data_IF_510282198960
#
_entry.id   IF_510282198960
#
_cell.length_a   1.000
_cell.length_b   1.000
_cell.length_c   1.000
_cell.angle_alpha   90.00
_cell.angle_beta   90.00
_cell.angle_gamma   90.00
#
_symmetry.space_group_name_H-M   'P 1'
#
loop_
_entity.id
_entity.type
_entity.pdbx_description
1 polymer ?
#
# COMPACT_ATOMS: atom_id res chain seq x y z
N UNK A 1 34.31 18.47 -62.93
CA UNK A 1 33.99 17.54 -61.61
C UNK A 1 32.75 18.55 -60.70
N UNK A 2 31.81 17.54 -60.46
CA UNK A 2 30.69 18.18 -59.90
C UNK A 2 30.05 16.90 -58.89
N UNK A 3 30.84 16.58 -57.91
CA UNK A 3 30.55 15.44 -57.37
C UNK A 3 30.54 15.33 -55.71
N UNK A 4 30.97 17.16 -55.67
CA UNK A 4 31.05 17.81 -53.87
C UNK A 4 29.48 18.20 -53.31
N UNK A 5 29.12 18.05 -53.87
CA UNK A 5 27.19 18.17 -53.34
C UNK A 5 26.43 17.16 -52.93
N UNK A 6 27.08 16.02 -53.68
CA UNK A 6 26.36 14.63 -52.90
C UNK A 6 26.71 14.43 -51.72
N UNK A 7 27.90 14.66 -51.47
CA UNK A 7 28.63 14.18 -50.41
C UNK A 7 27.99 14.53 -48.99
N UNK A 8 27.77 16.18 -49.25
CA UNK A 8 27.64 16.99 -48.15
C UNK A 8 26.06 16.45 -47.55
N UNK A 9 25.41 15.95 -48.15
CA UNK A 9 23.69 15.71 -48.07
C UNK A 9 23.91 13.83 -47.34
N UNK A 10 24.79 12.94 -47.55
CA UNK A 10 24.96 12.08 -47.24
C UNK A 10 25.33 12.63 -45.71
N UNK A 11 26.04 13.04 -45.76
CA UNK A 11 26.65 13.49 -43.86
C UNK A 11 25.77 13.72 -42.81
N UNK A 12 24.94 15.06 -43.41
CA UNK A 12 23.94 15.55 -42.95
C UNK A 12 22.85 14.07 -42.91
N UNK A 13 22.85 13.69 -43.35
CA UNK A 13 21.56 11.93 -43.55
C UNK A 13 22.00 11.11 -42.48
N UNK A 14 23.69 11.29 -42.39
CA UNK A 14 24.02 10.37 -41.67
C UNK A 14 24.00 10.82 -39.68
N UNK A 15 24.44 12.35 -39.70
CA UNK A 15 24.27 12.81 -38.17
C UNK A 15 22.73 12.59 -38.24
N UNK A 16 21.80 13.07 -38.22
CA UNK A 16 20.37 13.51 -38.58
C UNK A 16 20.15 11.65 -38.11
N UNK A 17 20.49 11.08 -38.45
CA UNK A 17 20.41 9.07 -38.31
C UNK A 17 20.80 8.70 -37.13
N UNK A 18 22.06 9.29 -36.63
CA UNK A 18 22.90 9.43 -35.57
C UNK A 18 21.62 9.61 -34.51
N UNK A 19 21.47 11.42 -34.19
CA UNK A 19 21.06 11.89 -33.34
C UNK A 19 19.09 11.41 -33.43
N UNK A 20 18.89 10.85 -34.47
CA UNK A 20 17.46 10.14 -34.19
C UNK A 20 17.67 8.34 -33.48
N UNK A 21 18.39 8.10 -33.59
CA UNK A 21 18.52 6.65 -32.93
C UNK A 21 19.05 7.08 -31.43
N UNK A 22 19.81 7.84 -31.27
CA UNK A 22 20.50 8.29 -29.45
C UNK A 22 19.55 8.94 -29.18
N UNK A 23 18.48 9.65 -29.62
CA UNK A 23 16.94 9.65 -29.49
C UNK A 23 16.16 8.97 -28.95
N UNK A 24 16.19 7.95 -29.72
CA UNK A 24 15.43 6.55 -29.50
C UNK A 24 15.71 5.95 -28.47
N UNK A 25 17.29 5.71 -28.28
CA UNK A 25 17.65 5.31 -27.44
C UNK A 25 17.42 5.81 -26.08
N UNK A 26 17.56 7.07 -25.73
CA UNK A 26 17.72 7.70 -24.33
C UNK A 26 16.30 7.45 -23.94
N UNK A 27 14.72 7.55 -25.19
CA UNK A 27 13.62 7.71 -24.75
C UNK A 27 13.19 6.15 -24.37
N UNK A 28 13.93 5.53 -24.50
CA UNK A 28 13.67 3.54 -24.23
C UNK A 28 14.07 3.26 -23.16
N UNK A 29 15.40 3.83 -22.54
CA UNK A 29 16.18 3.38 -21.45
C UNK A 29 14.82 4.69 -20.56
N UNK A 30 15.21 5.81 -20.68
CA UNK A 30 13.82 6.70 -19.78
C UNK A 30 12.53 5.72 -19.40
N UNK A 31 11.68 4.82 -20.79
CA UNK A 31 10.72 4.77 -19.77
C UNK A 31 10.40 3.21 -19.86
N UNK A 32 11.27 2.52 -19.75
CA UNK A 32 11.64 1.51 -19.37
C UNK A 32 11.56 1.36 -17.64
N UNK A 33 12.69 2.63 -17.25
CA UNK A 33 13.38 2.29 -16.15
C UNK A 33 12.31 3.59 -15.20
N UNK A 34 11.54 4.27 -15.56
CA UNK A 34 10.48 4.96 -14.93
C UNK A 34 9.24 4.08 -14.79
N UNK A 35 8.69 2.97 -15.74
CA UNK A 35 7.71 1.93 -15.40
C UNK A 35 8.11 0.77 -14.78
N UNK A 36 9.43 0.51 -14.69
CA UNK A 36 9.82 -0.54 -13.42
C UNK A 36 9.41 -0.16 -12.11
N UNK A 37 10.14 0.79 -11.40
CA UNK A 37 10.06 1.58 -10.07
C UNK A 37 8.45 1.76 -10.25
N UNK A 38 7.51 1.91 -11.08
CA UNK A 38 6.12 2.33 -10.69
C UNK A 38 5.36 0.93 -9.97
N UNK A 39 5.97 -0.13 -10.57
CA UNK A 39 5.33 -1.27 -10.70
C UNK A 39 5.71 -1.83 -9.69
N UNK A 40 7.18 -1.75 -8.95
CA UNK A 40 7.79 -2.57 -7.93
C UNK A 40 7.01 -1.87 -6.70
N UNK A 41 6.65 -0.57 -6.53
CA UNK A 41 6.21 0.30 -5.55
C UNK A 41 4.83 -0.92 -5.28
N UNK A 42 4.24 -0.83 -6.26
CA UNK A 42 2.73 -0.64 -6.25
C UNK A 42 2.61 -2.34 -5.64
N UNK A 43 3.86 -3.05 -5.99
CA UNK A 43 3.91 -5.00 -5.48
C UNK A 43 4.16 -4.66 -4.36
N UNK A 44 5.17 -3.83 -3.75
CA UNK A 44 6.01 -3.42 -2.58
C UNK A 44 4.24 -3.24 -1.48
N UNK A 45 3.58 -2.49 -1.79
CA UNK A 45 2.47 -2.01 -1.57
C UNK A 45 1.04 -3.07 -1.17
N UNK A 46 1.54 -4.02 -2.46
CA UNK A 46 0.27 -4.94 -2.37
C UNK A 46 0.80 -6.28 -0.76
N UNK A 47 1.51 -6.46 -1.42
CA UNK A 47 2.44 -7.16 -0.16
C UNK A 47 2.50 -7.09 0.93
N UNK A 48 2.92 -5.56 1.73
CA UNK A 48 2.96 -5.32 2.90
C UNK A 48 1.28 -5.26 3.18
N UNK A 49 0.29 -4.49 2.48
CA UNK A 49 -0.85 -4.69 2.65
C UNK A 49 -1.75 -6.15 2.85
N UNK A 50 -1.05 -6.67 2.18
CA UNK A 50 -1.56 -8.10 2.40
C UNK A 50 -1.12 -8.66 3.87
N UNK A 51 -0.24 -8.32 4.22
CA UNK A 51 0.42 -9.16 5.72
C UNK A 51 -0.30 -8.38 6.85
N UNK A 52 -0.73 -7.04 6.66
CA UNK A 52 -1.48 -6.10 7.61
C UNK A 52 -3.01 -7.06 7.53
N UNK A 53 -3.78 -7.74 6.52
CA UNK A 53 -4.48 -7.69 6.17
C UNK A 53 -4.67 -9.64 6.78
N UNK A 54 -3.70 -10.25 6.63
CA UNK A 54 -3.55 -11.62 7.22
C UNK A 54 -3.28 -11.34 8.71
N UNK A 55 -2.61 -10.57 9.07
CA UNK A 55 -2.32 -10.60 10.55
C UNK A 55 -3.59 -9.92 11.39
N UNK A 56 -4.51 -9.02 10.31
CA UNK A 56 -6.10 -8.96 10.97
C UNK A 56 -6.96 -9.47 11.07
N UNK A 57 -6.53 -10.09 9.98
CA UNK A 57 -7.90 -11.51 10.13
C UNK A 57 -7.34 -13.24 10.81
N UNK A 58 -6.34 -12.97 11.95
CA UNK A 58 -5.57 -13.61 12.54
C UNK A 58 -6.81 -13.47 14.00
N UNK A 59 -6.51 -13.90 15.17
CA UNK A 59 -5.97 -14.25 16.43
C UNK A 59 -5.45 -12.99 16.70
N UNK A 60 -4.23 -12.94 16.28
CA UNK A 60 -2.81 -12.49 17.30
C UNK A 60 -2.37 -13.23 17.80
N UNK A 61 -1.19 -12.14 18.66
CA UNK A 61 -0.84 -13.42 19.66
C UNK A 61 -0.34 -12.25 20.55
N UNK A 62 -0.08 -12.46 22.07
CA UNK A 62 -1.38 -14.00 22.56
C UNK A 62 -2.42 -13.56 22.40
N UNK A 63 -3.13 -14.34 22.72
CA UNK A 63 -4.79 -15.23 21.81
C UNK A 63 -5.22 -14.21 23.06
N UNK A 64 -5.36 -13.55 24.22
CA UNK A 64 -5.89 -12.39 24.97
C UNK A 64 -4.80 -10.86 25.04
N UNK A 65 -4.40 -10.99 23.76
CA UNK A 65 -3.84 -10.01 23.41
C UNK A 65 -4.04 -8.19 24.08
N UNK A 66 -3.64 -7.54 24.65
CA UNK A 66 -3.76 -5.98 24.72
C UNK A 66 -2.82 -5.08 24.15
N UNK A 67 -2.67 -3.59 24.27
CA UNK A 67 -1.92 -2.64 24.20
C UNK A 67 -0.67 -2.97 24.96
N UNK A 68 -0.73 -3.45 26.03
CA UNK A 68 0.71 -3.73 26.67
C UNK A 68 1.33 -4.98 26.80
N UNK A 69 0.63 -6.02 25.89
CA UNK A 69 1.31 -7.25 26.21
C UNK A 69 1.54 -8.11 24.45
N UNK A 70 0.79 -7.09 23.77
CA UNK A 70 0.49 -7.26 22.28
C UNK A 70 2.03 -7.74 20.99
N UNK A 71 2.16 -8.95 20.91
CA UNK A 71 3.50 -9.51 20.06
C UNK A 71 2.80 -9.21 18.96
N UNK A 72 1.87 -9.54 18.06
CA UNK A 72 0.80 -9.72 17.35
C UNK A 72 -0.31 -9.21 16.73
N UNK A 73 -0.64 -8.57 16.22
CA UNK A 73 -2.01 -8.02 16.33
C UNK A 73 -3.38 -8.63 15.69
N UNK A 74 -4.46 -9.33 15.92
CA UNK A 74 -5.11 -10.02 15.17
C UNK A 74 -6.60 -9.35 15.66
N UNK A 75 -7.32 -9.44 14.98
CA UNK A 75 -8.46 -8.82 15.69
C UNK A 75 -10.06 -10.06 15.39
N UNK A 76 -9.91 -11.23 15.41
CA UNK A 76 -10.82 -12.24 14.85
C UNK A 76 -10.28 -13.04 16.23
N UNK A 77 -11.81 -14.07 16.81
CA UNK A 77 -12.13 -15.04 17.81
C UNK A 77 -12.72 -16.19 16.98
N UNK A 78 -12.72 -17.05 16.77
CA UNK A 78 -13.79 -18.31 16.16
C UNK A 78 -14.11 -17.48 14.68
N UNK A 79 -13.21 -16.86 14.08
CA UNK A 79 -13.21 -16.41 12.50
C UNK A 79 -14.18 -15.24 12.67
N UNK A 80 -14.75 -14.35 13.52
CA UNK A 80 -15.02 -13.34 14.03
C UNK A 80 -14.64 -12.09 14.64
N UNK A 81 -14.66 -11.03 14.04
CA UNK A 81 -13.93 -9.74 14.44
C UNK A 81 -14.59 -9.82 16.26
N UNK A 82 -13.79 -9.82 17.24
CA UNK A 82 -14.07 -9.71 18.33
C UNK A 82 -13.77 -8.27 19.13
N UNK A 83 -14.62 -7.62 19.21
CA UNK A 83 -15.34 -6.08 19.73
C UNK A 83 -13.99 -5.94 20.81
N UNK A 84 -12.97 -6.47 21.86
CA UNK A 84 -12.23 -5.87 22.84
C UNK A 84 -11.06 -6.21 22.15
N UNK A 85 -10.84 -7.02 20.79
CA UNK A 85 -9.24 -7.00 20.25
C UNK A 85 -9.38 -5.76 19.26
N UNK A 86 -10.28 -5.21 18.52
CA UNK A 86 -10.82 -4.53 17.94
C UNK A 86 -10.39 -2.65 18.45
N UNK A 87 -11.18 -2.62 20.01
CA UNK A 87 -10.62 -1.57 20.32
C UNK A 87 -9.81 -1.62 20.87
N UNK A 88 -8.87 -2.57 21.32
CA UNK A 88 -7.36 -2.37 21.77
C UNK A 88 -6.36 -2.15 20.54
N UNK A 89 -6.78 -2.40 19.57
CA UNK A 89 -6.23 -2.05 18.17
C UNK A 89 -6.45 -0.56 17.82
N UNK A 90 -7.48 -0.30 18.16
CA UNK A 90 -7.81 1.44 18.03
C UNK A 90 -7.07 2.24 18.48
N UNK A 91 -7.13 1.37 20.06
CA UNK A 91 -6.19 2.52 21.14
C UNK A 91 -4.84 2.09 21.25
N UNK A 92 -4.52 1.09 20.59
CA UNK A 92 -2.83 0.99 20.46
C UNK A 92 -2.57 1.94 18.96
N UNK A 93 -3.33 2.19 17.98
CA UNK A 93 -3.20 2.60 16.61
C UNK A 93 -3.07 4.59 16.68
N UNK A 94 -4.38 4.93 17.92
CA UNK A 94 -4.48 6.12 18.20
C UNK A 94 -3.24 6.84 19.37
N UNK A 95 -2.64 5.92 19.90
CA UNK A 95 -1.31 6.22 21.37
C UNK A 95 0.14 5.81 20.50
N UNK A 96 -0.05 5.20 19.83
CA UNK A 96 1.69 4.86 19.26
C UNK A 96 1.24 4.18 17.85
N UNK A 97 0.57 4.84 16.83
CA UNK A 97 0.69 4.47 15.30
C UNK A 97 1.73 3.92 14.78
N UNK A 98 3.10 4.01 15.16
CA UNK A 98 4.36 3.79 14.78
C UNK A 98 5.09 2.26 15.25
N UNK A 99 4.19 1.99 16.95
CA UNK A 99 4.34 0.41 16.66
C UNK A 99 3.09 -0.26 16.37
N UNK A 100 2.35 0.16 15.82
CA UNK A 100 1.26 -0.82 14.86
C UNK A 100 1.80 -0.75 13.82
N UNK A 101 2.63 -0.10 12.99
CA UNK A 101 3.20 -0.31 11.61
C UNK A 101 4.73 -1.65 12.21
N UNK A 102 5.18 -0.95 12.95
CA UNK A 102 5.98 -2.40 12.80
C UNK A 102 5.38 -3.72 13.47
N UNK A 103 4.78 -3.83 14.37
CA UNK A 103 3.51 -5.12 14.73
C UNK A 103 3.30 -5.93 13.23
N UNK A 104 3.06 -4.73 12.41
CA UNK A 104 2.60 -5.33 10.85
C UNK A 104 3.71 -5.62 10.21
N UNK A 105 4.77 -5.46 10.33
CA UNK A 105 6.11 -5.30 9.83
C UNK A 105 6.19 -4.60 8.37
N UNK A 106 5.36 -3.86 8.25
CA UNK A 106 5.33 -2.82 7.27
C UNK A 106 6.06 -1.02 7.08
N UNK A 107 6.76 -0.40 6.63
CA UNK A 107 6.78 0.61 6.09
C UNK A 107 6.20 1.97 5.96
N UNK A 108 4.91 1.52 4.86
CA UNK A 108 3.51 2.49 4.81
C UNK A 108 2.72 2.78 5.44
N UNK A 109 2.37 3.72 5.32
CA UNK A 109 0.92 3.88 5.60
C UNK A 109 -0.18 3.72 5.60
N UNK A 110 -1.14 3.45 6.97
CA UNK A 110 -2.28 2.35 6.90
C UNK A 110 -3.64 3.00 7.43
N UNK A 111 -4.83 3.07 6.79
CA UNK A 111 -5.94 3.04 7.86
C UNK A 111 -6.75 1.42 7.61
N UNK A 112 -7.39 1.32 8.44
CA UNK A 112 -8.97 0.15 7.78
C UNK A 112 -10.38 0.78 7.71
N UNK A 113 -11.49 -0.05 7.28
CA UNK A 113 -12.46 0.39 8.26
C UNK A 113 -13.22 -0.91 8.01
N UNK A 114 -14.80 -1.05 8.53
CA UNK A 114 -15.63 -1.60 7.50
C UNK A 114 -16.38 -0.77 6.56
N UNK A 115 -17.34 -2.17 6.07
CA UNK A 115 -18.31 -1.85 5.44
C UNK A 115 -19.52 -0.91 6.05
N UNK A 116 -19.54 -1.98 7.19
CA UNK A 116 -20.70 -0.63 8.61
C UNK A 116 -19.67 -0.03 9.78
N UNK A 117 -19.95 1.08 10.40
CA UNK A 117 -19.69 2.04 11.44
C UNK A 117 -18.88 0.64 12.72
N UNK A 118 -17.58 1.26 12.69
CA UNK A 118 -16.94 0.47 13.77
C UNK A 118 -17.34 1.29 15.17
N UNK A 119 -17.95 0.63 16.09
CA UNK A 119 -18.07 0.67 17.32
C UNK A 119 -17.54 0.77 18.31
N UNK A 120 -16.82 1.61 19.09
CA UNK A 120 -15.57 1.93 20.08
C UNK A 120 -16.46 2.47 21.51
N UNK A 121 -16.13 1.42 22.96
CA UNK A 121 -16.84 2.23 24.02
C UNK A 121 -18.25 3.15 23.38
N UNK A 122 -19.03 3.04 22.74
CA UNK A 122 -20.39 3.05 22.14
C UNK A 122 -20.28 4.66 21.45
N UNK A 123 -19.38 4.79 20.93
CA UNK A 123 -19.22 6.36 19.42
C UNK A 123 -18.79 4.71 18.39
N UNK A 124 -19.39 6.09 17.20
CA UNK A 124 -19.35 5.32 16.21
C UNK A 124 -18.05 5.95 15.63
N UNK A 125 -16.86 4.93 14.73
CA UNK A 125 -15.59 5.72 13.92
C UNK A 125 -15.61 5.04 12.61
N UNK A 126 -15.18 6.30 12.39
CA UNK A 126 -14.98 6.18 10.68
C UNK A 126 -14.20 4.39 9.92
N UNK A 127 -12.71 4.71 11.30
CA UNK A 127 -11.28 4.16 10.46
C UNK A 127 -10.81 3.79 11.63
N UNK A 128 -9.84 3.12 12.37
CA UNK A 128 -9.00 2.89 12.36
C UNK A 128 -7.34 3.38 11.91
N UNK A 129 -6.48 4.36 12.12
CA UNK A 129 -5.05 4.04 11.52
C UNK A 129 -5.12 5.54 11.01
N UNK A 130 -3.85 6.27 10.43
CA UNK A 130 -3.81 7.16 9.97
C UNK A 130 -4.57 7.35 8.53
N UNK A 131 -5.04 8.59 8.66
CA UNK A 131 -5.60 9.21 7.14
C UNK A 131 -4.70 9.98 6.68
N UNK A 132 -4.20 10.34 5.33
CA UNK A 132 -3.69 11.37 5.04
C UNK A 132 -5.04 11.76 3.48
N UNK A 133 -4.93 13.26 2.90
CA UNK A 133 -5.71 13.96 2.54
C UNK A 133 -5.26 13.95 1.02
N UNK A 134 -3.83 13.27 0.90
CA UNK A 134 -3.28 13.73 -0.50
C UNK A 134 -2.05 12.32 -0.60
N UNK A 135 -2.69 11.11 -0.37
CA UNK A 135 -2.05 9.72 -0.54
C UNK A 135 -1.22 9.41 -1.57
N UNK A 136 0.06 9.50 -1.70
CA UNK A 136 0.72 8.83 -2.95
C UNK A 136 0.61 7.40 -3.35
N UNK A 137 0.34 6.86 -4.39
CA UNK A 137 0.62 5.27 -4.40
C UNK A 137 -0.40 5.04 -3.68
N UNK A 138 -1.73 4.67 -3.45
CA UNK A 138 -2.98 4.34 -2.72
C UNK A 138 -3.55 3.16 -3.16
N UNK A 139 -3.52 2.14 -2.54
CA UNK A 139 -4.20 0.82 -2.96
C UNK A 139 -5.08 0.33 -1.86
N UNK A 140 -6.11 -0.50 -2.27
CA UNK A 140 -7.07 -1.09 -1.18
C UNK A 140 -6.57 -2.65 -1.15
N UNK A 141 -6.72 -3.17 0.13
CA UNK A 141 -6.70 -4.67 0.04
C UNK A 141 -8.24 -5.18 0.80
N UNK A 142 -9.18 -5.94 0.44
CA UNK A 142 -10.32 -6.04 0.53
C UNK A 142 -10.23 -7.73 1.46
N UNK A 143 -11.24 -7.65 2.35
CA UNK A 143 -11.41 -8.73 3.29
C UNK A 143 -12.88 -9.24 3.81
N UNK A 144 -13.49 -10.62 3.66
CA UNK A 144 -14.83 -10.42 4.02
C UNK A 144 -14.52 -11.31 5.80
N UNK A 145 -15.46 -10.96 6.71
CA UNK A 145 -15.39 -10.93 7.99
C UNK A 145 -16.65 -10.86 8.10
N UNK A 146 -17.12 -11.26 9.60
CA UNK A 146 -18.45 -11.58 10.86
C UNK A 146 -18.09 -10.05 11.62
N UNK A 147 -19.12 -9.19 11.80
CA UNK A 147 -18.80 -8.31 12.75
C UNK A 147 -20.35 -8.12 13.15
N UNK A 148 -20.24 -7.75 14.65
CA UNK A 148 -21.73 -7.97 15.13
C UNK A 148 -22.83 -8.67 14.74
N UNK A 149 -22.47 -10.08 14.19
CA UNK A 149 -23.20 -11.50 13.93
C UNK A 149 -23.57 -10.58 12.22
N UNK A 150 -23.11 -9.53 11.66
CA UNK A 150 -23.58 -9.35 9.96
C UNK A 150 -22.51 -9.86 9.55
N UNK A 151 -22.05 -10.11 8.30
CA UNK A 151 -21.46 -10.20 6.82
C UNK A 151 -20.68 -8.88 6.86
N UNK A 152 -19.57 -8.35 7.14
CA UNK A 152 -18.91 -6.64 6.81
C UNK A 152 -17.88 -7.44 5.86
N UNK A 153 -17.11 -6.05 5.56
CA UNK A 153 -16.15 -5.95 4.61
C UNK A 153 -15.13 -4.92 5.18
N UNK A 154 -14.12 -6.02 5.72
CA UNK A 154 -12.82 -5.07 5.93
C UNK A 154 -12.04 -4.47 4.39
N UNK A 155 -11.64 -3.18 4.76
CA UNK A 155 -10.86 -2.47 3.72
C UNK A 155 -9.91 -2.47 4.60
N UNK A 156 -8.81 -2.14 3.48
CA UNK A 156 -7.36 -1.76 4.12
C UNK A 156 -7.29 -1.05 3.16
N UNK A 157 -6.31 0.05 3.57
CA UNK A 157 -6.05 1.09 2.49
C UNK A 157 -4.45 1.11 2.93
N UNK A 158 -3.37 1.52 2.27
CA UNK A 158 -2.03 1.69 2.22
C UNK A 158 -1.78 2.75 1.48
N UNK A 159 -0.75 3.31 1.82
CA UNK A 159 -0.02 4.02 0.40
C UNK A 159 1.21 4.47 1.04
N UNK A 160 1.98 5.69 0.06
CA UNK A 160 3.18 6.31 0.33
C UNK A 160 3.05 7.77 0.93
N UNK A 161 3.62 7.76 2.06
CA UNK A 161 3.24 9.20 2.62
C UNK A 161 4.28 10.19 1.50
#
# INVERSE_FOLDING_TARGET
MKTKKAQAWGFDLIIASVLFILGIVIFFVYTINTSQQAQDKIDELDYQGNLIAEDLMSEGSPADWNVENVQKIGILTNNKINNSKLENFYQLSDQNYQKTKSLFDIKYDYFMNLSEEISINGENIERIGRASENPTNLIKITRFTIYNNNPVTLNIYIWQE
#
